data_IF_846049187881
#
_entry.id   IF_846049187881
#
_cell.length_a   1.000
_cell.length_b   1.000
_cell.length_c   1.000
_cell.angle_alpha   90.00
_cell.angle_beta   90.00
_cell.angle_gamma   90.00
#
_symmetry.space_group_name_H-M   'P 1'
#
loop_
_entity.id
_entity.type
_entity.pdbx_description
1 polymer ?
#
# COMPACT_ATOMS: atom_id res chain seq x y z
N UNK A 1 17.53 -2.34 10.84
CA UNK A 1 17.61 -1.51 11.29
C UNK A 1 16.62 -0.07 10.26
N UNK A 2 17.15 -0.11 8.79
CA UNK A 2 16.72 0.80 7.84
C UNK A 2 15.09 0.76 8.00
N UNK A 3 14.24 -0.32 7.52
CA UNK A 3 13.32 -1.09 7.13
C UNK A 3 12.18 -0.21 8.27
N UNK A 4 12.90 -0.67 10.27
CA UNK A 4 11.99 -0.30 11.26
C UNK A 4 11.88 1.20 11.40
N UNK A 5 12.90 1.82 10.85
CA UNK A 5 13.32 3.54 10.91
C UNK A 5 12.57 4.27 9.70
N UNK A 6 12.04 3.19 8.31
CA UNK A 6 11.58 3.68 7.38
C UNK A 6 10.07 3.74 7.88
N UNK A 7 9.67 2.60 8.41
CA UNK A 7 8.22 2.37 8.44
C UNK A 7 7.73 3.12 9.65
N UNK A 8 8.96 3.29 10.81
CA UNK A 8 8.01 4.37 12.41
C UNK A 8 8.07 5.46 11.37
N UNK A 9 8.93 6.39 10.26
CA UNK A 9 8.71 7.22 10.26
C UNK A 9 6.91 7.29 9.16
N UNK A 10 6.80 6.66 8.28
CA UNK A 10 5.71 6.27 7.44
C UNK A 10 4.43 6.06 8.35
N UNK A 11 4.50 5.90 9.72
CA UNK A 11 3.27 5.21 10.56
C UNK A 11 3.20 6.59 11.62
N UNK A 12 4.22 7.01 11.95
CA UNK A 12 4.33 7.79 13.50
C UNK A 12 3.89 9.47 12.81
N UNK A 13 4.34 9.85 11.72
CA UNK A 13 4.25 10.86 11.04
C UNK A 13 3.65 11.28 9.66
N UNK A 14 1.82 12.23 9.96
CA UNK A 14 1.10 12.52 9.63
C UNK A 14 1.49 13.36 8.38
N UNK A 15 1.30 12.90 6.89
CA UNK A 15 1.03 13.70 5.88
C UNK A 15 -0.06 14.71 6.32
N UNK A 16 0.59 15.80 6.32
CA UNK A 16 -0.06 17.18 6.25
C UNK A 16 0.33 17.97 5.37
N UNK A 17 -0.90 18.82 4.60
CA UNK A 17 -0.59 20.25 3.93
C UNK A 17 -0.63 21.11 4.66
N UNK A 18 0.70 21.49 5.76
CA UNK A 18 1.17 22.40 5.79
C UNK A 18 1.40 23.81 4.89
N UNK A 19 0.83 24.89 5.30
CA UNK A 19 0.95 25.53 4.55
C UNK A 19 2.31 26.03 4.07
N UNK A 20 2.63 25.58 2.75
CA UNK A 20 4.38 26.06 2.42
C UNK A 20 4.08 27.95 2.40
N UNK A 21 4.55 28.65 3.25
CA UNK A 21 4.97 30.04 2.81
C UNK A 21 5.22 30.31 1.54
N UNK A 22 5.34 31.87 1.39
CA UNK A 22 5.99 32.01 0.24
C UNK A 22 7.23 32.10 0.55
N UNK A 23 8.14 31.60 -0.17
CA UNK A 23 9.85 31.24 -0.21
C UNK A 23 10.36 30.13 0.71
N UNK A 24 9.04 28.86 1.39
CA UNK A 24 9.52 28.02 2.06
C UNK A 24 9.81 27.04 0.94
N UNK A 25 9.46 26.49 -0.27
CA UNK A 25 9.86 25.58 -1.27
C UNK A 25 10.32 24.33 -0.43
N UNK A 26 11.67 23.89 -0.85
CA UNK A 26 12.47 22.21 -0.44
C UNK A 26 13.01 22.94 0.90
N UNK A 27 12.83 24.02 1.19
CA UNK A 27 13.60 24.00 2.68
C UNK A 27 12.56 23.09 3.59
N UNK A 28 13.49 21.94 4.69
CA UNK A 28 12.96 21.87 6.25
C UNK A 28 12.39 22.43 6.85
N UNK A 29 10.94 21.77 7.56
CA UNK A 29 10.64 22.51 8.96
C UNK A 29 11.57 22.22 10.06
N UNK A 30 11.33 22.39 11.04
CA UNK A 30 12.22 22.26 11.93
C UNK A 30 11.97 21.03 12.40
N UNK A 31 13.20 19.80 12.44
CA UNK A 31 12.86 18.58 12.84
C UNK A 31 12.21 18.05 14.19
N UNK A 32 12.74 19.18 15.30
CA UNK A 32 12.13 18.93 16.33
C UNK A 32 10.60 19.07 16.36
N UNK A 33 10.21 20.24 15.75
CA UNK A 33 9.05 19.97 15.97
C UNK A 33 8.11 18.88 14.80
N UNK A 34 9.02 18.64 13.25
CA UNK A 34 8.01 17.67 13.38
C UNK A 34 7.74 16.30 13.74
N UNK A 35 8.90 15.77 14.54
CA UNK A 35 8.84 14.73 15.80
C UNK A 35 7.62 15.02 16.73
N UNK A 36 7.77 15.89 17.46
CA UNK A 36 6.84 16.48 18.50
C UNK A 36 5.55 16.26 18.30
N UNK A 37 5.46 17.29 16.55
CA UNK A 37 4.05 17.33 16.50
C UNK A 37 3.00 15.95 15.49
N UNK A 38 3.96 15.37 15.26
CA UNK A 38 4.08 13.88 14.18
C UNK A 38 3.30 14.41 12.92
N UNK A 39 3.07 15.51 12.32
CA UNK A 39 2.97 15.80 11.41
C UNK A 39 3.82 16.32 10.48
N UNK A 40 4.08 16.72 8.83
CA UNK A 40 4.63 17.43 7.85
C UNK A 40 4.25 16.99 6.38
N UNK A 41 5.15 17.37 5.69
CA UNK A 41 5.27 16.98 4.42
C UNK A 41 5.98 16.61 3.33
N UNK A 42 6.10 16.10 2.33
CA UNK A 42 7.08 15.29 2.00
C UNK A 42 8.57 15.31 2.72
N UNK A 43 8.96 16.72 2.73
CA UNK A 43 10.70 16.89 2.66
C UNK A 43 10.77 16.49 4.00
N UNK A 44 9.90 17.23 5.05
CA UNK A 44 9.32 16.68 6.43
C UNK A 44 9.89 15.56 7.06
N UNK A 45 8.84 14.85 6.62
CA UNK A 45 9.44 13.13 6.50
C UNK A 45 10.24 12.31 6.28
N UNK A 46 10.58 13.07 4.67
CA UNK A 46 12.23 12.37 4.65
C UNK A 46 13.30 12.93 5.22
N UNK A 47 13.29 14.34 6.05
CA UNK A 47 14.24 14.56 6.78
C UNK A 47 14.19 14.29 7.90
N UNK A 48 13.37 14.18 8.48
CA UNK A 48 12.84 12.92 10.01
C UNK A 48 13.50 12.02 9.86
N UNK A 49 13.53 10.64 8.35
CA UNK A 49 14.22 9.66 8.26
C UNK A 49 15.22 9.48 8.48
N UNK A 50 16.10 11.09 7.55
CA UNK A 50 17.52 11.16 7.32
C UNK A 50 18.26 11.26 8.56
N UNK A 51 17.27 12.05 9.57
CA UNK A 51 18.19 12.30 10.74
C UNK A 51 18.26 11.05 11.49
N UNK A 52 17.01 10.20 11.43
CA UNK A 52 17.21 8.73 12.29
C UNK A 52 18.08 7.61 11.71
N UNK A 53 18.45 7.37 10.19
CA UNK A 53 19.63 6.92 9.78
C UNK A 53 20.90 7.11 9.82
N UNK A 54 21.25 8.83 9.87
CA UNK A 54 22.19 8.89 10.29
C UNK A 54 22.55 8.95 11.71
N UNK A 55 21.63 9.11 13.09
CA UNK A 55 21.77 9.02 13.91
C UNK A 55 22.35 7.24 14.51
N UNK A 56 21.47 6.44 13.28
CA UNK A 56 21.59 5.18 14.30
C UNK A 56 23.11 4.29 12.56
N UNK A 57 24.18 5.81 12.33
CA UNK A 57 25.46 5.59 11.81
C UNK A 57 25.02 4.88 10.08
N UNK A 58 24.26 5.17 9.47
CA UNK A 58 23.96 5.07 7.91
C UNK A 58 24.77 6.49 7.26
N UNK A 59 25.03 6.13 5.95
CA UNK A 59 25.04 7.44 5.20
C UNK A 59 23.33 7.69 4.42
N UNK A 60 22.90 8.56 4.51
CA UNK A 60 21.88 8.98 4.01
C UNK A 60 21.60 10.24 4.21
N UNK A 61 21.14 11.02 2.79
CA UNK A 61 20.80 12.55 2.49
C UNK A 61 19.47 12.01 1.78
N UNK A 62 18.82 13.65 0.95
CA UNK A 62 17.88 13.87 0.81
C UNK A 62 17.45 13.16 -0.89
N UNK A 63 16.47 13.16 -1.60
CA UNK A 63 16.75 13.04 -3.04
C UNK A 63 15.25 13.49 -3.49
N UNK A 64 15.29 14.55 -4.54
CA UNK A 64 14.25 15.07 -5.10
C UNK A 64 13.85 13.94 -6.75
N UNK A 65 12.59 13.87 -6.70
CA UNK A 65 11.80 13.19 -7.57
C UNK A 65 10.17 13.63 -7.74
N UNK A 66 9.95 13.57 -8.97
CA UNK A 66 8.24 13.29 -8.97
C UNK A 66 7.62 12.78 -8.97
N UNK A 67 6.58 12.74 -7.76
CA UNK A 67 5.18 12.08 -8.22
C UNK A 67 3.93 12.46 -9.07
N UNK A 68 3.58 11.96 -9.92
CA UNK A 68 2.59 12.15 -10.57
C UNK A 68 3.07 12.09 -12.46
N UNK A 69 4.22 12.56 -12.53
CA UNK A 69 4.93 12.44 -13.98
C UNK A 69 6.21 11.90 -13.70
N UNK A 70 6.92 11.19 -14.80
CA UNK A 70 8.39 11.19 -15.28
C UNK A 70 8.98 12.44 -14.94
N UNK A 71 10.13 12.59 -14.18
CA UNK A 71 11.48 13.44 -14.38
C UNK A 71 12.21 12.84 -15.78
N UNK A 72 12.69 14.08 -16.37
CA UNK A 72 13.21 13.77 -17.62
C UNK A 72 15.05 13.66 -17.33
N UNK A 73 15.38 13.88 -18.45
CA UNK A 73 16.88 13.81 -18.46
C UNK A 73 17.97 15.34 -18.58
N UNK A 74 16.57 16.00 -19.27
CA UNK A 74 17.08 17.31 -19.15
C UNK A 74 17.01 18.25 -17.89
N UNK A 75 17.86 19.02 -17.83
CA UNK A 75 18.22 19.80 -16.55
C UNK A 75 16.90 21.08 -16.65
N UNK A 76 16.19 20.47 -15.98
CA UNK A 76 14.90 21.70 -15.39
C UNK A 76 14.79 21.30 -13.79
N UNK A 77 14.06 22.21 -13.65
CA UNK A 77 13.42 22.15 -11.79
C UNK A 77 11.76 21.18 -11.95
N UNK A 78 12.25 19.82 -12.25
CA UNK A 78 10.41 19.07 -12.50
C UNK A 78 10.51 18.45 -11.10
N UNK A 79 10.73 18.70 -10.19
CA UNK A 79 10.61 18.19 -8.78
C UNK A 79 9.77 18.81 -8.44
N UNK A 80 8.61 17.58 -7.38
CA UNK A 80 7.85 17.73 -6.22
C UNK A 80 7.92 17.23 -5.26
N UNK A 81 8.37 16.05 -5.10
CA UNK A 81 8.89 15.61 -3.83
C UNK A 81 10.29 14.88 -3.81
N UNK A 82 10.04 14.96 -2.43
CA UNK A 82 11.46 14.71 -1.75
C UNK A 82 11.07 13.52 -0.80
N UNK A 83 12.28 12.84 -1.34
CA UNK A 83 12.71 11.31 -0.61
C UNK A 83 14.12 11.14 0.30
N UNK A 84 13.98 9.96 1.22
CA UNK A 84 15.01 9.80 1.62
C UNK A 84 16.21 8.64 0.44
N UNK A 85 17.25 8.54 0.65
CA UNK A 85 18.09 7.57 0.15
C UNK A 85 19.49 7.42 1.26
N UNK A 86 19.13 6.06 1.12
CA UNK A 86 20.43 4.87 1.95
C UNK A 86 21.43 4.67 1.29
N UNK A 87 22.97 5.61 1.75
CA UNK A 87 23.87 4.52 0.91
C UNK A 87 24.21 3.16 1.17
N UNK A 88 24.34 2.28 0.59
CA UNK A 88 24.89 0.85 1.08
C UNK A 88 25.86 0.69 0.64
N UNK A 89 26.93 -0.22 1.52
CA UNK A 89 27.73 -0.79 1.50
C UNK A 89 28.99 -0.84 0.37
N UNK A 90 27.63 -1.23 -0.46
CA UNK A 90 28.44 -1.35 -2.32
C UNK A 90 28.81 0.05 -3.04
N UNK A 91 28.01 0.42 -2.18
CA UNK A 91 27.65 1.98 -3.13
C UNK A 91 26.29 2.41 -3.54
N UNK A 92 25.97 1.52 -3.61
CA UNK A 92 24.40 1.78 -4.53
C UNK A 92 23.28 2.87 -3.47
N UNK A 93 22.93 3.41 -3.74
CA UNK A 93 21.89 4.51 -3.40
C UNK A 93 20.53 3.70 -3.24
N UNK A 94 19.89 3.36 -2.09
CA UNK A 94 18.77 2.99 -2.11
C UNK A 94 17.38 3.75 -1.68
N UNK A 95 16.65 3.97 -2.41
CA UNK A 95 15.53 5.45 -1.94
C UNK A 95 14.84 4.82 -1.08
N UNK A 96 14.06 5.05 -0.38
CA UNK A 96 12.84 4.95 0.91
C UNK A 96 11.95 6.22 0.33
N UNK A 97 10.79 5.48 0.71
CA UNK A 97 9.84 6.77 0.68
C UNK A 97 8.79 6.58 1.89
N UNK A 98 9.50 7.30 3.05
CA UNK A 98 8.07 6.89 3.91
C UNK A 98 6.19 7.89 4.00
N UNK A 99 6.68 8.71 2.58
CA UNK A 99 5.43 9.30 2.56
C UNK A 99 4.02 8.68 2.38
N UNK A 100 4.60 7.68 1.09
CA UNK A 100 3.82 6.41 0.33
C UNK A 100 4.19 4.87 0.89
N UNK A 101 4.56 4.59 1.91
CA UNK A 101 4.56 3.28 2.55
C UNK A 101 3.59 2.97 3.79
N UNK A 102 2.88 4.11 4.28
CA UNK A 102 1.97 4.02 5.87
C UNK A 102 1.28 2.59 5.92
N UNK A 103 1.58 1.90 6.14
CA UNK A 103 1.14 0.47 6.78
C UNK A 103 1.41 -0.67 5.54
N UNK A 104 2.50 -0.33 4.53
CA UNK A 104 3.02 -1.16 3.68
C UNK A 104 4.17 -1.66 3.92
N UNK A 105 4.84 -2.87 3.34
CA UNK A 105 5.95 -3.55 3.34
C UNK A 105 7.08 -3.13 2.60
N UNK A 106 6.82 -2.28 1.74
CA UNK A 106 7.88 -1.83 0.49
C UNK A 106 8.58 -0.60 1.50
N UNK A 107 9.50 -0.39 1.36
CA UNK A 107 10.35 0.98 1.73
C UNK A 107 9.91 2.03 1.10
N UNK A 108 9.66 1.80 -0.38
CA UNK A 108 9.65 3.11 -1.13
C UNK A 108 8.23 2.58 -1.83
N UNK A 109 7.48 3.46 -3.09
CA UNK A 109 6.22 2.96 -3.61
C UNK A 109 6.74 2.77 -4.94
N UNK A 110 6.56 1.02 -4.89
CA UNK A 110 6.75 0.92 -6.35
C UNK A 110 5.87 1.50 -7.60
N UNK A 111 4.93 2.44 -6.99
CA UNK A 111 4.42 3.19 -8.04
C UNK A 111 5.33 4.03 -8.69
N UNK A 112 6.03 4.60 -8.46
CA UNK A 112 7.04 5.83 -8.67
C UNK A 112 8.84 4.75 -9.43
N UNK A 113 8.34 3.19 -9.71
CA UNK A 113 9.34 2.77 -10.30
C UNK A 113 9.67 2.88 -11.79
N UNK A 114 11.01 3.05 -12.22
CA UNK A 114 11.54 3.49 -13.43
C UNK A 114 11.13 4.69 -13.25
N UNK A 115 11.09 5.45 -11.71
CA UNK A 115 11.21 7.44 -11.98
C UNK A 115 12.92 7.55 -11.95
N UNK A 116 13.24 8.86 -12.19
CA UNK A 116 14.50 9.61 -12.14
C UNK A 116 14.07 10.04 -10.68
N UNK A 117 15.71 10.34 -9.87
CA UNK A 117 15.60 10.86 -8.74
C UNK A 117 16.94 11.65 -8.50
N UNK A 118 17.15 12.66 -7.89
CA UNK A 118 18.39 13.14 -7.59
C UNK A 118 18.80 13.15 -6.05
N UNK A 119 19.41 12.44 -5.60
CA UNK A 119 20.40 12.56 -4.72
C UNK A 119 21.07 13.52 -3.95
N UNK A 120 20.56 14.36 -3.23
CA UNK A 120 21.39 15.35 -2.91
C UNK A 120 23.18 15.20 -1.53
N UNK A 121 23.74 14.79 -2.11
CA UNK A 121 25.23 14.81 -1.91
C UNK A 121 26.09 15.23 -1.98
N UNK A 122 27.03 15.73 -0.64
CA UNK A 122 28.11 17.22 -0.54
C UNK A 122 28.52 17.01 -1.79
N UNK A 123 29.04 16.34 -3.06
CA UNK A 123 29.70 16.20 -4.03
C UNK A 123 29.07 16.60 -5.32
N UNK A 124 27.73 16.59 -5.24
CA UNK A 124 26.96 16.43 -6.45
C UNK A 124 26.98 14.59 -6.68
N UNK A 125 25.85 14.59 -7.66
CA UNK A 125 25.18 13.28 -7.94
C UNK A 125 24.73 13.11 -9.51
N UNK A 126 24.28 12.54 -10.18
CA UNK A 126 23.55 12.06 -11.72
C UNK A 126 22.42 12.03 -11.38
N UNK A 127 21.13 11.82 -11.83
CA UNK A 127 19.92 11.34 -12.01
C UNK A 127 20.35 10.12 -11.58
N UNK A 128 19.74 9.06 -10.73
CA UNK A 128 19.36 7.91 -9.98
C UNK A 128 18.31 6.96 -10.92
N UNK A 129 18.22 6.14 -11.38
CA UNK A 129 16.99 5.75 -11.20
C UNK A 129 16.00 4.61 -10.13
N UNK A 130 15.06 4.98 -9.71
CA UNK A 130 14.12 3.72 -9.21
C UNK A 130 13.99 2.53 -9.61
N UNK A 131 14.43 1.75 -8.89
CA UNK A 131 14.37 -0.09 -8.92
C UNK A 131 12.55 -0.17 -9.06
N UNK A 132 12.94 -1.51 -10.09
CA UNK A 132 11.84 -1.71 -10.46
C UNK A 132 11.51 -2.98 -9.55
N UNK A 133 10.16 -2.92 -9.10
CA UNK A 133 9.59 -4.10 -8.12
C UNK A 133 9.58 -5.45 -9.03
N UNK A 134 9.49 -6.51 -8.71
CA UNK A 134 9.44 -8.05 -9.03
C UNK A 134 7.85 -8.07 -9.10
N UNK A 135 7.10 -8.62 -10.14
CA UNK A 135 5.80 -8.61 -10.13
C UNK A 135 5.03 -9.65 -8.73
N UNK A 136 6.48 -10.76 -8.68
CA UNK A 136 5.84 -11.85 -8.00
C UNK A 136 5.75 -11.07 -6.47
N UNK A 137 6.21 -10.12 -6.53
CA UNK A 137 5.93 -9.29 -5.41
C UNK A 137 4.94 -8.04 -5.03
N UNK A 138 3.70 -8.59 -6.11
CA UNK A 138 2.66 -7.22 -6.39
C UNK A 138 1.74 -8.67 -6.31
N UNK A 139 0.75 -9.46 -5.54
CA UNK A 139 -0.29 -9.92 -6.29
C UNK A 139 -1.26 -9.84 -5.64
N UNK A 140 -2.75 -10.15 -6.07
CA UNK A 140 -4.17 -10.56 -5.16
C UNK A 140 -4.31 -11.99 -5.77
N UNK A 141 -4.18 -13.38 -4.54
CA UNK A 141 -4.78 -14.50 -4.60
C UNK A 141 -5.61 -14.72 -3.91
N UNK A 142 -6.80 -15.38 -4.68
CA UNK A 142 -8.16 -16.14 -4.11
C UNK A 142 -8.25 -17.19 -4.47
N UNK A 143 -8.04 -18.11 -3.31
CA UNK A 143 -8.79 -19.14 -3.75
C UNK A 143 -9.93 -19.38 -3.15
N UNK A 144 -10.70 -20.26 -3.60
CA UNK A 144 -12.34 -20.76 -3.24
C UNK A 144 -12.63 -22.01 -3.13
N UNK A 145 -13.38 -22.34 -2.45
CA UNK A 145 -14.14 -24.05 -2.25
C UNK A 145 -15.92 -23.77 -1.77
N UNK A 146 -15.96 -23.92 -2.76
CA UNK A 146 -17.82 -23.87 -2.92
C UNK A 146 -18.63 -25.17 -3.34
N UNK A 147 -19.68 -25.10 -2.43
CA UNK A 147 -20.61 -26.20 -2.82
C UNK A 147 -22.10 -25.81 -2.93
N UNK A 148 -22.64 -26.12 -4.40
CA UNK A 148 -23.93 -25.61 -4.75
C UNK A 148 -24.89 -27.04 -4.16
N UNK A 149 -26.41 -26.69 -3.71
CA UNK A 149 -26.91 -27.59 -2.96
C UNK A 149 -27.92 -27.51 -4.39
N UNK A 150 -29.00 -28.61 -3.97
CA UNK A 150 -30.35 -28.86 -5.26
C UNK A 150 -30.77 -27.91 -5.54
N UNK A 151 -30.94 -26.81 -4.27
CA UNK A 151 -32.03 -25.76 -4.30
C UNK A 151 -31.15 -24.38 -4.97
N UNK A 152 -30.24 -24.57 -5.40
CA UNK A 152 -28.96 -23.75 -6.15
C UNK A 152 -28.56 -22.58 -5.57
N UNK A 153 -28.33 -22.95 -4.03
CA UNK A 153 -27.39 -21.92 -3.12
C UNK A 153 -26.37 -22.51 -3.26
N UNK A 154 -25.54 -21.03 -3.43
CA UNK A 154 -23.60 -21.27 -2.64
C UNK A 154 -23.57 -21.43 -1.58
N UNK A 155 -22.73 -22.29 -1.20
CA UNK A 155 -21.85 -22.06 0.18
C UNK A 155 -20.46 -22.13 0.24
N UNK A 156 -19.91 -21.13 0.99
CA UNK A 156 -18.25 -22.10 0.53
C UNK A 156 -17.27 -21.16 1.28
N UNK A 157 -16.05 -20.84 1.33
CA UNK A 157 -15.16 -19.94 1.88
C UNK A 157 -14.39 -19.22 0.41
N UNK A 158 -14.09 -18.46 0.70
CA UNK A 158 -12.85 -17.97 0.31
C UNK A 158 -11.72 -17.44 0.79
N UNK A 159 -10.40 -17.33 0.51
CA UNK A 159 -9.41 -16.44 1.16
C UNK A 159 -8.83 -15.52 0.03
N UNK A 160 -8.52 -14.38 0.58
CA UNK A 160 -7.44 -13.37 -0.45
C UNK A 160 -6.36 -12.92 0.54
N UNK A 161 -5.61 -13.26 0.00
CA UNK A 161 -4.02 -13.30 0.19
C UNK A 161 -3.40 -11.79 -0.34
N UNK A 162 -2.71 -11.25 -0.47
CA UNK A 162 -1.97 -9.92 -1.24
C UNK A 162 -1.07 -9.75 -0.95
N UNK A 163 0.53 -9.12 -1.57
CA UNK A 163 1.37 -8.57 -1.25
C UNK A 163 1.32 -7.09 -2.20
N UNK A 164 2.54 -6.19 -1.43
CA UNK A 164 3.23 -5.44 -2.14
C UNK A 164 1.89 -4.38 -2.01
N UNK A 165 1.48 -3.57 -3.23
CA UNK A 165 0.04 -2.59 -3.40
C UNK A 165 -1.01 -2.96 -2.93
N UNK A 166 -1.10 -4.25 -3.40
CA UNK A 166 -2.22 -4.59 -3.34
C UNK A 166 -2.56 -5.28 -1.63
N UNK A 167 -1.51 -5.42 -0.96
CA UNK A 167 -1.41 -5.52 0.41
C UNK A 167 -1.79 -4.31 1.04
N UNK A 168 -1.38 -3.08 0.86
CA UNK A 168 -1.18 -1.89 1.10
C UNK A 168 -3.12 -1.30 0.81
N UNK A 169 -3.38 -1.67 -0.18
CA UNK A 169 -4.85 -1.17 -0.16
C UNK A 169 -5.51 -1.96 0.09
N UNK A 170 -5.58 -3.05 0.27
CA UNK A 170 -6.60 -3.73 1.15
C UNK A 170 -6.56 -3.81 2.65
N UNK A 171 -5.42 -3.22 3.37
CA UNK A 171 -5.18 -2.98 4.56
C UNK A 171 -5.73 -1.62 4.89
N UNK A 172 -5.44 -0.67 4.30
CA UNK A 172 -6.13 1.12 3.84
C UNK A 172 -7.58 0.79 4.39
N UNK A 173 -8.22 -0.48 4.09
CA UNK A 173 -9.99 -0.32 4.51
C UNK A 173 -10.31 -0.41 6.00
N UNK A 174 -8.69 -1.12 6.59
CA UNK A 174 -8.91 -1.36 8.16
C UNK A 174 -8.31 -0.39 8.97
N UNK A 175 -7.28 0.36 8.38
CA UNK A 175 -6.43 1.61 9.48
C UNK A 175 -7.39 2.65 8.97
N UNK A 176 -8.17 3.15 8.05
CA UNK A 176 -9.19 3.98 7.68
C UNK A 176 -10.59 4.00 8.50
N UNK A 177 -10.89 3.31 8.92
CA UNK A 177 -11.72 2.59 9.94
C UNK A 177 -12.16 2.19 11.43
N UNK A 178 -12.98 2.21 11.86
CA UNK A 178 -12.90 1.51 13.14
C UNK A 178 -13.47 0.06 13.22
N UNK A 179 -12.51 -0.61 14.21
CA UNK A 179 -12.34 -1.94 14.36
C UNK A 179 -13.94 -2.51 13.86
N UNK A 180 -14.99 -2.15 15.09
CA UNK A 180 -16.29 -2.39 14.53
C UNK A 180 -17.50 -2.43 13.11
N UNK A 181 -16.89 -1.54 12.31
CA UNK A 181 -16.82 -1.54 11.09
C UNK A 181 -16.23 -2.99 10.22
N UNK A 182 -15.56 -3.60 10.33
CA UNK A 182 -14.50 -4.09 9.54
C UNK A 182 -15.63 -5.46 9.13
N UNK A 183 -16.26 -5.83 9.91
CA UNK A 183 -17.19 -7.21 9.60
C UNK A 183 -18.35 -6.49 8.14
N UNK A 184 -19.44 -5.31 8.23
CA UNK A 184 -20.06 -4.69 7.97
C UNK A 184 -19.14 -4.33 6.52
N UNK A 185 -18.26 -4.22 6.34
CA UNK A 185 -17.53 -3.67 5.08
C UNK A 185 -16.96 -4.54 4.13
N UNK A 186 -16.82 -5.82 5.43
CA UNK A 186 -16.27 -7.08 4.36
C UNK A 186 -17.57 -7.52 3.62
N UNK A 187 -18.87 -7.47 4.04
CA UNK A 187 -20.12 -7.73 4.08
C UNK A 187 -20.33 -6.96 2.86
N UNK A 188 -20.12 -5.74 2.95
CA UNK A 188 -20.43 -4.82 1.52
C UNK A 188 -19.93 -5.28 0.67
N UNK A 189 -18.31 -5.28 0.74
CA UNK A 189 -17.58 -6.42 -0.44
C UNK A 189 -18.59 -7.90 -0.82
N UNK A 190 -19.25 -8.29 -0.21
CA UNK A 190 -19.97 -9.39 -0.78
C UNK A 190 -20.75 -9.00 -1.90
N UNK A 191 -21.36 -8.32 -1.27
CA UNK A 191 -22.98 -8.00 -1.85
C UNK A 191 -22.32 -7.51 -3.10
N UNK A 192 -21.57 -6.76 -3.70
CA UNK A 192 -20.75 -6.90 -4.85
C UNK A 192 -20.95 -7.95 -5.88
N UNK A 193 -20.39 -9.19 -5.45
CA UNK A 193 -20.81 -10.56 -6.13
C UNK A 193 -22.53 -11.07 -6.18
N UNK A 194 -23.22 -10.65 -4.96
CA UNK A 194 -24.56 -10.84 -5.13
C UNK A 194 -25.33 -10.12 -3.84
N UNK A 195 -26.09 -9.33 -4.53
CA UNK A 195 -27.17 -8.86 -3.41
C UNK A 195 -28.07 -9.90 -2.56
N UNK A 196 -28.04 -10.95 -2.80
CA UNK A 196 -28.33 -11.77 -1.97
C UNK A 196 -27.39 -12.79 -0.72
N UNK A 197 -26.18 -12.46 -1.33
CA UNK A 197 -25.18 -12.70 -0.30
C UNK A 197 -25.16 -12.76 1.01
N UNK A 198 -24.99 -13.10 1.97
CA UNK A 198 -24.56 -13.52 3.31
C UNK A 198 -23.23 -13.73 3.73
N UNK A 199 -22.89 -12.41 4.54
CA UNK A 199 -21.27 -13.12 5.22
C UNK A 199 -22.08 -14.14 6.36
N UNK A 200 -21.50 -15.05 6.71
CA UNK A 200 -20.91 -15.67 7.87
C UNK A 200 -20.30 -15.72 8.97
N UNK A 201 -18.95 -15.68 8.48
CA UNK A 201 -17.85 -14.86 9.49
C UNK A 201 -16.91 -14.45 8.75
N UNK A 202 -15.69 -13.80 9.02
CA UNK A 202 -14.67 -13.50 8.61
C UNK A 202 -13.16 -13.62 9.63
N UNK A 203 -12.52 -14.62 8.79
CA UNK A 203 -11.40 -14.56 9.75
C UNK A 203 -10.07 -13.67 9.24
N UNK A 204 -9.83 -12.77 9.70
CA UNK A 204 -8.88 -11.77 9.69
C UNK A 204 -7.14 -12.43 9.58
N UNK A 205 -6.75 -13.90 9.68
CA UNK A 205 -6.00 -14.50 10.46
C UNK A 205 -4.62 -13.39 11.46
N UNK A 206 -4.00 -13.19 11.18
CA UNK A 206 -3.40 -11.59 11.96
C UNK A 206 -3.98 -10.46 11.77
N UNK A 207 -3.85 -9.63 12.25
CA UNK A 207 -4.65 -8.20 12.79
C UNK A 207 -4.46 -7.49 11.33
N UNK A 208 -5.35 -7.36 10.39
CA UNK A 208 -4.91 -6.13 9.43
C UNK A 208 -3.66 -5.22 9.53
N UNK A 209 -4.19 -4.99 11.03
CA UNK A 209 -2.79 -3.52 11.34
C UNK A 209 -1.45 -4.00 11.67
N UNK A 210 -1.04 -5.52 11.49
CA UNK A 210 0.45 -5.96 11.95
C UNK A 210 0.62 -6.75 10.07
N UNK A 211 1.33 -5.34 9.43
CA UNK A 211 1.30 -5.52 7.88
C UNK A 211 3.14 -5.72 7.80
N UNK A 212 3.77 -5.89 9.02
CA UNK A 212 4.92 -5.58 8.80
C UNK A 212 5.55 -7.08 8.71
N UNK A 213 4.51 -8.29 9.51
CA UNK A 213 5.00 -9.31 9.49
C UNK A 213 4.57 -10.39 8.81
N UNK A 214 3.99 -10.33 7.48
CA UNK A 214 3.09 -11.41 6.87
C UNK A 214 2.48 -10.43 5.68
N UNK A 215 2.01 -10.81 4.49
CA UNK A 215 1.05 -10.71 3.57
C UNK A 215 -0.29 -10.31 4.09
N UNK A 216 -1.37 -9.85 3.77
CA UNK A 216 -2.82 -9.64 4.37
C UNK A 216 -3.27 -11.36 3.68
N UNK A 217 -3.67 -11.79 5.22
CA UNK A 217 -4.81 -12.69 4.53
C UNK A 217 -6.06 -13.18 4.75
N UNK A 218 -7.34 -12.41 4.05
CA UNK A 218 -8.50 -12.57 4.84
C UNK A 218 -9.69 -13.59 4.61
N UNK A 219 -10.09 -14.33 5.08
CA UNK A 219 -10.97 -15.88 4.75
C UNK A 219 -12.27 -15.43 5.02
N UNK A 220 -13.11 -15.83 4.04
CA UNK A 220 -14.90 -15.18 3.94
C UNK A 220 -15.50 -16.55 4.12
N UNK A 221 -16.50 -16.86 4.96
CA UNK A 221 -17.08 -17.69 4.88
C UNK A 221 -18.83 -17.18 4.92
N UNK A 222 -19.18 -17.40 3.11
CA UNK A 222 -20.35 -17.06 3.13
C UNK A 222 -21.46 -18.16 2.55
N UNK A 223 -22.70 -17.32 2.06
CA UNK A 223 -24.16 -18.35 1.88
C UNK A 223 -24.53 -17.00 0.89
N UNK A 224 -24.89 -17.74 -0.83
CA UNK A 224 -25.59 -16.87 -1.57
C UNK A 224 -26.79 -18.32 -2.41
N UNK A 225 -27.94 -17.13 -1.39
CA UNK A 225 -29.67 -17.99 -2.06
C UNK A 225 -29.30 -17.76 -3.63
N UNK A 226 -29.88 -18.51 -4.03
CA UNK A 226 -30.33 -18.74 -5.48
C UNK A 226 -29.58 -18.56 -6.49
N UNK A 227 -28.48 -19.07 -5.94
CA UNK A 227 -27.06 -18.48 -7.03
C UNK A 227 -27.32 -18.85 -7.97
N UNK A 228 -27.32 -20.19 -8.83
CA UNK A 228 -27.86 -21.05 -9.62
C UNK A 228 -29.67 -20.80 -10.12
N UNK A 229 -29.60 -20.13 -11.63
CA UNK A 229 -30.54 -20.37 -12.09
C UNK A 229 -30.82 -21.81 -12.17
N UNK A 230 -32.64 -22.43 -11.86
CA UNK A 230 -32.94 -23.12 -12.44
C UNK A 230 -33.85 -22.99 -13.87
N UNK A 231 -33.47 -24.34 -14.40
CA UNK A 231 -34.42 -24.60 -15.40
C UNK A 231 -35.53 -25.42 -14.99
N UNK A 232 -36.44 -25.46 -16.34
CA UNK A 232 -37.47 -26.53 -16.23
C UNK A 232 -37.41 -27.76 -16.35
N UNK A 233 -36.12 -28.07 -16.42
CA UNK A 233 -35.93 -29.91 -16.96
C UNK A 233 -34.86 -30.41 -16.18
N UNK A 234 -34.84 -29.52 -14.66
CA UNK A 234 -33.48 -29.69 -14.20
C UNK A 234 -32.52 -29.39 -13.66
N UNK A 235 -31.70 -28.80 -14.80
CA UNK A 235 -30.94 -28.04 -15.28
C UNK A 235 -30.49 -26.85 -14.37
N UNK A 236 -29.17 -26.68 -13.99
CA UNK A 236 -28.19 -26.02 -13.41
C UNK A 236 -27.48 -24.78 -14.04
N UNK A 237 -28.04 -23.95 -14.13
CA UNK A 237 -27.33 -22.48 -14.84
C UNK A 237 -26.46 -21.14 -13.97
N UNK A 238 -25.23 -21.29 -13.40
CA UNK A 238 -24.91 -20.55 -13.14
C UNK A 238 -23.39 -20.25 -13.55
N UNK A 239 -22.82 -18.91 -12.54
CA UNK A 239 -21.39 -18.01 -13.26
C UNK A 239 -20.18 -18.64 -12.25
N UNK A 240 -19.38 -19.87 -12.26
CA UNK A 240 -18.79 -20.34 -11.68
C UNK A 240 -17.61 -19.82 -10.89
N UNK A 241 -17.22 -18.43 -11.16
CA UNK A 241 -16.02 -17.33 -10.93
C UNK A 241 -17.13 -16.56 -10.41
N UNK A 242 -17.70 -16.52 -9.11
CA UNK A 242 -18.25 -15.81 -8.17
C UNK A 242 -17.58 -14.14 -7.92
N UNK A 243 -16.21 -14.59 -8.04
CA UNK A 243 -15.59 -13.83 -7.19
C UNK A 243 -14.59 -12.75 -8.01
N UNK A 244 -15.32 -12.91 -9.15
CA UNK A 244 -14.58 -11.86 -10.52
C UNK A 244 -14.64 -10.13 -10.15
N UNK A 245 -15.36 -9.49 -9.29
CA UNK A 245 -15.80 -8.53 -8.70
C UNK A 245 -15.27 -8.15 -7.73
N UNK A 246 -14.55 -8.69 -6.99
CA UNK A 246 -14.03 -8.76 -5.77
C UNK A 246 -12.77 -8.32 -5.84
N UNK A 247 -12.38 -6.95 -4.79
CA UNK A 247 -10.80 -6.22 -5.03
C UNK A 247 -10.73 -5.94 -6.20
N UNK A 248 -11.02 -5.70 -7.64
CA UNK A 248 -10.58 -5.43 -8.60
C UNK A 248 -9.98 -4.28 -8.86
N UNK A 249 -10.31 -3.01 -7.83
CA UNK A 249 -10.26 -1.62 -7.82
C UNK A 249 -8.64 -1.59 -7.09
N UNK A 250 -8.21 -2.77 -6.39
CA UNK A 250 -6.80 -3.13 -6.14
C UNK A 250 -5.75 -3.36 -6.61
N UNK A 251 -6.34 -3.94 -8.25
CA UNK A 251 -5.18 -4.25 -9.26
C UNK A 251 -4.88 -3.24 -10.17
N UNK A 252 -5.77 -1.74 -10.00
CA UNK A 252 -5.25 -0.74 -10.92
C UNK A 252 -4.08 0.09 -9.95
N UNK A 253 -3.00 0.24 -11.14
CA UNK A 253 -1.70 1.04 -10.89
C UNK A 253 -2.07 2.37 -11.40
#
# INVERSE_FOLDING_TARGET
>A
KVAVLTHWGADNIRYAGISMGKGEGFTLHNLKMNYTDRCGVCKDIAGTLIAFLRMAGFEAFPAMTMAGSRVETIPADHFNHCVAVVKLSDGTMMPLDPTWVPFCRELWSSAEQQQNYLPGTPEGTDLCLTPISDPENHYVRIKAQNTLDEKGTLKGTFTIEAEGQSDSNIRRIFTTGFQSEWAHTMERQLLNVSPKARLKSVDYGRTPKDYQRAPIQITFRYEIPEYALKGDQGEMVFKPFVLNNLYTQVLSY
#
